data_IF_100717826588
#
_entry.id   IF_100717826588
#
_cell.length_a   1.000
_cell.length_b   1.000
_cell.length_c   1.000
_cell.angle_alpha   90.00
_cell.angle_beta   90.00
_cell.angle_gamma   90.00
#
_symmetry.space_group_name_H-M   'P 1'
#
loop_
_entity.id
_entity.type
_entity.pdbx_description
1 polymer ?
#
# COMPACT_ATOMS: atom_id res chain seq x y z
N UNK A 1 15.56 28.35 9.82
CA UNK A 1 15.69 28.38 8.57
C UNK A 1 17.10 27.02 8.13
N UNK A 2 15.81 26.19 7.33
CA UNK A 2 15.42 25.15 6.58
C UNK A 2 16.72 24.51 6.29
N UNK A 3 16.99 23.55 6.83
CA UNK A 3 17.63 22.52 6.20
C UNK A 3 17.13 21.12 5.86
N UNK A 4 16.37 21.29 5.05
CA UNK A 4 15.50 20.24 4.29
C UNK A 4 16.60 19.37 3.38
N UNK A 5 17.33 18.43 3.82
CA UNK A 5 18.61 17.75 2.96
C UNK A 5 17.68 17.47 1.22
N UNK A 6 17.49 18.10 0.51
CA UNK A 6 16.77 17.33 -0.54
C UNK A 6 18.40 16.73 -0.90
N UNK A 7 17.93 15.51 -1.00
CA UNK A 7 18.27 14.29 -1.34
C UNK A 7 18.20 14.34 -3.36
N UNK A 8 18.65 14.72 -3.86
CA UNK A 8 18.51 14.64 -5.52
C UNK A 8 18.69 13.00 -5.74
N UNK A 9 17.86 12.52 -6.98
CA UNK A 9 17.04 11.40 -7.74
C UNK A 9 19.00 10.81 -8.26
N UNK A 10 19.40 9.74 -7.38
CA UNK A 10 20.59 9.16 -8.14
C UNK A 10 20.95 9.45 -9.61
N UNK A 11 22.32 10.27 -9.59
CA UNK A 11 22.51 10.57 -10.99
C UNK A 11 23.11 9.40 -11.94
N UNK A 12 23.23 7.96 -11.52
CA UNK A 12 23.28 7.28 -12.95
C UNK A 12 22.16 7.17 -13.97
N UNK A 13 22.66 7.73 -15.45
CA UNK A 13 22.73 7.53 -16.43
C UNK A 13 21.53 5.96 -16.93
N UNK A 14 20.33 6.06 -16.60
CA UNK A 14 19.01 4.98 -17.07
C UNK A 14 17.96 4.71 -16.17
N UNK A 15 18.11 5.66 -15.01
CA UNK A 15 17.21 4.77 -13.73
C UNK A 15 16.08 6.34 -13.12
N UNK A 16 16.04 7.07 -14.18
CA UNK A 16 14.57 8.13 -14.12
C UNK A 16 13.99 7.53 -14.60
N UNK A 17 12.58 6.80 -14.21
CA UNK A 17 11.36 6.67 -14.30
C UNK A 17 10.53 7.62 -13.86
N UNK A 18 9.84 8.76 -14.61
CA UNK A 18 9.21 9.60 -14.48
C UNK A 18 7.88 8.84 -13.63
N UNK A 19 7.47 8.02 -13.51
CA UNK A 19 5.80 7.13 -13.18
C UNK A 19 6.59 6.20 -12.15
N UNK A 20 7.97 6.18 -11.51
CA UNK A 20 8.38 5.69 -10.19
C UNK A 20 7.68 6.03 -9.31
N UNK A 21 6.85 5.15 -8.76
CA UNK A 21 6.26 4.65 -7.17
C UNK A 21 6.72 3.81 -6.46
N UNK A 22 7.59 4.59 -5.28
CA UNK A 22 8.42 3.59 -4.12
C UNK A 22 7.39 3.53 -3.04
N UNK A 23 7.34 2.03 -2.51
CA UNK A 23 6.13 1.87 -1.25
C UNK A 23 7.05 1.54 -0.47
N UNK A 24 6.96 1.85 0.79
CA UNK A 24 7.69 1.26 2.26
C UNK A 24 6.79 0.94 3.08
N UNK A 25 7.66 -0.02 3.30
CA UNK A 25 6.63 -0.66 4.42
C UNK A 25 7.38 -2.02 5.04
N UNK A 26 6.69 -3.57 5.41
CA UNK A 26 7.19 -3.95 5.60
C UNK A 26 7.07 -5.41 5.22
N UNK A 27 8.07 -6.23 5.07
CA UNK A 27 7.18 -7.49 4.55
C UNK A 27 6.96 -8.86 4.99
N UNK A 28 5.67 -8.78 5.27
CA UNK A 28 4.75 -10.05 6.14
C UNK A 28 5.59 -11.10 5.71
N UNK A 29 5.32 -12.03 4.53
CA UNK A 29 5.87 -12.74 3.60
C UNK A 29 7.51 -13.16 3.41
N UNK A 30 8.05 -12.56 4.34
CA UNK A 30 9.47 -12.94 4.96
C UNK A 30 10.20 -14.07 4.97
N UNK A 31 9.99 -14.87 6.02
CA UNK A 31 9.80 -16.07 6.30
C UNK A 31 9.56 -17.05 5.64
N UNK A 32 8.34 -17.00 5.29
CA UNK A 32 7.39 -18.32 4.63
C UNK A 32 6.77 -17.92 3.32
N UNK A 33 6.19 -18.52 2.67
CA UNK A 33 5.19 -17.80 1.17
C UNK A 33 4.53 -17.33 1.63
N UNK A 34 3.29 -17.02 2.31
CA UNK A 34 2.41 -16.87 2.94
C UNK A 34 2.24 -15.81 4.09
N UNK A 35 1.54 -14.59 4.08
CA UNK A 35 2.18 -13.58 5.18
C UNK A 35 0.74 -14.37 6.22
N UNK A 36 1.25 -13.78 7.20
CA UNK A 36 0.45 -14.07 8.66
C UNK A 36 -0.13 -12.69 9.04
N UNK A 37 -1.78 -12.86 9.71
CA UNK A 37 -2.32 -11.47 10.93
C UNK A 37 -3.00 -12.44 11.75
N UNK A 38 -2.64 -11.75 13.21
CA UNK A 38 -3.04 -11.95 13.81
C UNK A 38 -4.29 -11.52 14.16
N UNK A 39 -5.91 -12.03 14.67
CA UNK A 39 -6.68 -11.47 14.54
C UNK A 39 -7.42 -11.10 15.59
N UNK A 40 -6.68 -11.07 16.95
CA UNK A 40 -6.98 -10.58 18.28
C UNK A 40 -7.38 -11.45 18.87
N UNK A 41 -8.30 -12.96 18.49
CA UNK A 41 -8.62 -13.93 19.03
C UNK A 41 -7.93 -14.87 19.39
N UNK A 42 -7.57 -15.72 20.61
CA UNK A 42 -6.90 -16.53 21.06
C UNK A 42 -6.46 -17.75 19.57
N UNK A 43 -5.67 -18.02 19.49
CA UNK A 43 -5.22 -19.18 18.61
C UNK A 43 -5.47 -19.00 17.41
N UNK A 44 -6.26 -17.73 16.49
CA UNK A 44 -6.48 -17.73 14.86
C UNK A 44 -5.67 -16.62 14.39
N UNK A 45 -5.04 -17.47 13.46
CA UNK A 45 -3.83 -16.60 12.33
C UNK A 45 -4.97 -16.62 11.13
N UNK A 46 -5.07 -15.48 10.44
CA UNK A 46 -5.34 -15.27 8.58
C UNK A 46 -3.65 -15.40 8.35
N UNK A 47 -4.20 -16.08 7.07
CA UNK A 47 -3.24 -16.79 6.28
C UNK A 47 -3.15 -15.89 4.80
N UNK A 48 -2.62 -15.47 4.14
CA UNK A 48 -2.86 -14.89 2.75
C UNK A 48 -1.72 -15.78 1.90
N UNK A 49 -2.07 -16.36 1.02
CA UNK A 49 -0.72 -17.13 -0.44
C UNK A 49 -1.47 -16.73 -1.12
N UNK A 50 -0.34 -16.94 -2.41
CA UNK A 50 -0.57 -16.46 -3.54
C UNK A 50 -0.53 -17.85 -4.52
N UNK A 51 -1.35 -18.26 -5.28
CA UNK A 51 -1.35 -19.19 -6.20
C UNK A 51 -1.50 -18.93 -7.53
N UNK A 52 -0.48 -19.54 -8.38
CA UNK A 52 -0.41 -19.10 -10.29
C UNK A 52 -1.10 -20.65 -10.80
N UNK A 53 -2.76 -20.65 -10.59
CA UNK A 53 -3.15 -21.88 -11.37
C UNK A 53 -2.84 -22.85 -9.84
N UNK A 54 -2.16 -24.11 -9.94
CA UNK A 54 -2.93 -24.84 -9.22
C UNK A 54 -0.62 -24.88 -7.88
N UNK A 55 -0.24 -24.24 -8.39
CA UNK A 55 1.19 -23.94 -7.82
C UNK A 55 1.35 -22.62 -6.78
N UNK A 56 1.46 -22.41 -5.27
CA UNK A 56 1.82 -21.41 -4.82
C UNK A 56 2.99 -20.73 -5.28
N UNK A 57 2.64 -19.40 -5.15
CA UNK A 57 3.86 -18.35 -5.18
C UNK A 57 5.18 -18.61 -4.48
N UNK A 58 5.91 -18.72 -4.36
CA UNK A 58 6.83 -18.19 -2.85
C UNK A 58 7.53 -16.19 -2.94
N UNK A 59 7.87 -16.78 -1.97
CA UNK A 59 8.50 -15.42 -1.08
C UNK A 59 9.18 -14.57 -1.97
N UNK A 60 9.98 -14.98 -3.25
CA UNK A 60 10.73 -14.25 -3.85
C UNK A 60 9.86 -13.71 -5.38
N UNK A 61 8.66 -14.26 -5.52
CA UNK A 61 7.89 -13.97 -6.57
C UNK A 61 6.44 -12.86 -5.98
N UNK A 62 6.52 -12.89 -5.10
CA UNK A 62 5.22 -11.93 -4.16
C UNK A 62 5.29 -11.25 -3.18
N UNK A 63 5.36 -10.35 -2.40
CA UNK A 63 5.49 -9.66 -1.50
C UNK A 63 4.26 -9.40 -0.56
N UNK A 64 3.67 -9.47 0.11
CA UNK A 64 2.76 -9.27 0.85
C UNK A 64 3.13 -8.07 1.94
N UNK A 65 2.73 -6.76 2.03
CA UNK A 65 3.31 -5.20 2.52
C UNK A 65 2.71 -5.00 3.53
N UNK A 66 2.99 -4.95 4.29
CA UNK A 66 2.38 -4.11 5.33
C UNK A 66 3.23 -2.59 5.28
N UNK A 67 2.55 -1.79 4.19
CA UNK A 67 2.60 -0.36 3.98
C UNK A 67 2.60 0.78 4.92
N UNK A 68 3.85 2.00 5.01
CA UNK A 68 3.34 2.80 5.61
C UNK A 68 3.37 4.21 5.51
N UNK A 69 3.87 4.19 4.02
CA UNK A 69 3.92 5.26 3.13
C UNK A 69 4.63 5.31 1.71
N UNK A 70 4.67 5.93 0.87
CA UNK A 70 5.15 5.94 -0.22
C UNK A 70 5.73 7.23 -0.68
N UNK A 71 6.69 7.43 -1.80
CA UNK A 71 6.92 8.89 -2.53
C UNK A 71 7.03 8.04 -3.75
N UNK A 72 6.40 9.59 -4.61
CA UNK A 72 6.19 9.63 -5.62
C UNK A 72 6.57 10.65 -6.09
N UNK A 73 6.94 11.17 -7.67
CA UNK A 73 7.27 12.48 -8.01
C UNK A 73 8.37 13.37 -7.26
N UNK A 74 9.31 12.42 -6.56
CA UNK A 74 10.50 13.02 -5.69
C UNK A 74 10.00 13.86 -4.06
N UNK A 75 8.13 13.45 -3.83
CA UNK A 75 7.68 13.60 -2.60
C UNK A 75 7.45 12.62 -2.04
N UNK A 76 7.62 12.27 -0.38
CA UNK A 76 7.42 11.95 0.33
C UNK A 76 6.06 11.53 0.99
N UNK A 77 5.22 10.50 1.00
CA UNK A 77 4.02 10.78 1.70
C UNK A 77 3.97 9.82 2.98
N UNK A 78 3.12 10.28 3.83
CA UNK A 78 2.51 8.64 4.87
C UNK A 78 1.09 8.54 4.75
N UNK A 79 0.84 7.26 4.94
CA UNK A 79 -0.03 6.74 4.60
C UNK A 79 -1.02 7.26 6.25
N UNK A 80 -2.48 7.68 5.84
CA UNK A 80 -3.34 7.94 6.94
C UNK A 80 -3.33 7.05 8.09
N UNK A 81 -3.46 5.07 7.38
CA UNK A 81 -3.52 4.19 8.30
C UNK A 81 -2.64 3.16 7.30
N UNK A 82 -1.97 2.42 8.56
CA UNK A 82 -1.38 0.99 7.57
C UNK A 82 -1.96 0.81 6.24
N UNK A 83 -1.66 0.36 5.21
CA UNK A 83 -2.23 -0.50 4.37
C UNK A 83 -1.82 -1.82 4.04
N UNK A 84 -2.49 -3.11 3.78
CA UNK A 84 -1.78 -4.33 3.33
C UNK A 84 -2.21 -4.42 1.60
N UNK A 85 -0.71 -4.35 1.13
CA UNK A 85 -0.78 -4.68 -0.32
C UNK A 85 0.44 -6.16 -0.98
N UNK A 86 -0.49 -6.67 -1.71
CA UNK A 86 -0.10 -7.59 -2.08
C UNK A 86 0.71 -6.95 -3.75
N UNK A 87 1.94 -7.28 -3.68
CA UNK A 87 2.80 -6.69 -4.49
C UNK A 87 3.47 -7.72 -5.61
N UNK A 88 3.07 -8.15 -6.85
CA UNK A 88 3.74 -9.05 -7.68
C UNK A 88 4.45 -8.42 -8.79
N UNK A 89 6.07 -9.02 -8.53
CA UNK A 89 7.20 -8.93 -9.58
C UNK A 89 8.15 -8.27 -8.69
N UNK A 90 8.12 -6.82 -8.64
CA UNK A 90 9.89 -6.31 -8.06
C UNK A 90 10.24 -6.86 -7.25
N UNK A 91 11.31 -7.52 -6.91
CA UNK A 91 11.88 -7.57 -5.30
C UNK A 91 11.86 -6.23 -4.36
N UNK A 92 11.86 -6.72 -3.52
CA UNK A 92 11.66 -5.59 -1.90
C UNK A 92 13.72 -5.44 -1.94
N UNK A 93 13.57 -4.06 -1.85
CA UNK A 93 15.21 -3.38 -1.57
C UNK A 93 15.32 -3.01 -0.20
N UNK A 94 16.49 -2.15 0.09
CA UNK A 94 16.75 -1.66 1.10
C UNK A 94 16.04 -0.24 1.51
N UNK A 95 15.12 -0.11 2.12
CA UNK A 95 14.50 1.34 2.00
C UNK A 95 15.61 2.60 2.15
N UNK A 96 15.62 3.33 1.26
CA UNK A 96 16.66 4.39 0.85
C UNK A 96 15.44 5.93 0.81
N UNK A 97 15.89 6.66 1.11
CA UNK A 97 15.41 8.56 0.95
C UNK A 97 13.85 8.20 2.49
N UNK A 98 13.13 9.20 2.11
CA UNK A 98 12.00 9.46 3.15
C UNK A 98 11.79 9.50 4.30
N UNK A 99 13.15 9.64 4.86
CA UNK A 99 13.46 8.90 6.59
C UNK A 99 12.96 7.62 6.91
N UNK A 100 12.93 7.02 6.18
CA UNK A 100 13.09 5.34 6.10
C UNK A 100 14.67 4.44 6.04
N UNK A 101 15.16 5.22 6.34
CA UNK A 101 16.60 5.03 5.81
C UNK A 101 17.22 3.91 6.97
N UNK A 102 17.65 2.46 6.74
CA UNK A 102 18.72 2.42 7.47
C UNK A 102 20.32 3.28 7.83
N UNK A 103 19.81 3.73 9.14
CA UNK A 103 20.97 4.22 9.71
C UNK A 103 22.13 2.97 10.16
N UNK A 104 23.52 2.79 9.43
CA UNK A 104 24.34 2.71 10.50
C UNK A 104 25.06 3.46 11.43
N UNK A 105 26.07 2.48 12.76
CA UNK A 105 25.65 0.46 12.77
C UNK A 105 23.70 0.50 13.03
N UNK A 106 23.14 -0.46 12.09
CA UNK A 106 22.19 -0.88 12.17
C UNK A 106 22.48 -2.31 12.21
N UNK A 107 21.94 -3.41 13.73
CA UNK A 107 22.34 -4.37 13.68
C UNK A 107 21.70 -5.37 12.24
N UNK A 108 21.98 -6.10 12.11
CA UNK A 108 21.79 -7.10 10.83
C UNK A 108 20.76 -7.55 10.54
N UNK A 109 20.09 -7.77 11.86
CA UNK A 109 18.30 -7.53 11.99
C UNK A 109 17.82 -6.69 11.58
N UNK A 110 17.79 -6.22 10.19
CA UNK A 110 16.96 -4.66 9.70
C UNK A 110 15.52 -5.48 10.33
N UNK A 111 14.64 -4.47 10.64
CA UNK A 111 13.71 -4.60 11.26
C UNK A 111 12.33 -4.80 10.58
N UNK A 112 12.57 -5.16 9.45
CA UNK A 112 11.71 -5.92 8.12
C UNK A 112 11.44 -4.99 7.47
N UNK A 113 11.98 -3.55 7.70
CA UNK A 113 11.64 -2.71 6.91
C UNK A 113 12.28 -2.61 5.62
N UNK A 114 11.23 -1.94 4.63
CA UNK A 114 11.75 -2.74 2.94
C UNK A 114 11.68 -1.70 2.33
N UNK A 115 11.71 -1.16 0.89
CA UNK A 115 11.00 -1.00 -0.36
C UNK A 115 10.48 -1.56 -1.53
N UNK A 116 9.65 -1.18 -2.22
CA UNK A 116 9.30 -1.49 -3.59
C UNK A 116 9.20 -0.42 -4.18
N UNK A 117 10.13 -0.66 -5.10
CA UNK A 117 10.46 0.33 -6.89
C UNK A 117 9.46 -0.25 -7.71
N UNK A 118 7.95 0.38 -8.09
CA UNK A 118 6.93 -0.07 -8.61
C UNK A 118 6.63 1.23 -9.79
N UNK A 119 5.89 0.74 -11.01
CA UNK A 119 5.36 1.92 -11.76
C UNK A 119 4.05 2.22 -11.53
N UNK A 120 3.72 3.66 -11.26
CA UNK A 120 1.97 4.02 -11.14
C UNK A 120 0.98 3.47 -12.01
N UNK A 121 0.89 2.73 -12.89
CA UNK A 121 0.67 1.73 -13.89
C UNK A 121 0.49 0.37 -13.24
N UNK A 122 1.12 -0.07 -11.91
CA UNK A 122 1.49 -0.99 -11.51
C UNK A 122 0.17 -1.58 -10.58
N UNK A 123 -0.41 -2.32 -11.14
CA UNK A 123 -1.95 -3.01 -10.25
C UNK A 123 -1.28 -3.64 -9.64
N UNK A 124 -2.00 -3.56 -7.75
CA UNK A 124 -1.73 -3.33 -7.01
C UNK A 124 -3.26 -3.98 -6.13
N UNK A 125 -3.15 -4.89 -5.37
CA UNK A 125 -4.21 -5.60 -4.52
C UNK A 125 -4.08 -5.12 -3.06
N UNK A 126 -5.02 -4.23 -2.60
CA UNK A 126 -5.13 -3.89 -1.87
C UNK A 126 -6.25 -5.22 -0.48
N UNK A 127 -5.42 -5.16 0.81
CA UNK A 127 -6.58 -5.82 1.48
C UNK A 127 -6.94 -5.09 2.58
N UNK A 128 -8.12 -4.82 2.61
CA UNK A 128 -8.70 -3.95 4.10
C UNK A 128 -9.61 -4.97 4.84
N UNK A 129 -8.52 -4.85 6.01
CA UNK A 129 -9.14 -5.41 7.54
C UNK A 129 -9.86 -4.90 8.71
N UNK A 130 -10.81 -5.38 8.76
CA UNK A 130 -11.83 -4.53 9.97
C UNK A 130 -12.02 -5.90 10.93
N UNK A 131 -12.09 -5.79 12.20
CA UNK A 131 -12.73 -6.53 13.26
C UNK A 131 -13.22 -5.60 14.02
N UNK A 132 -14.54 -6.07 13.76
CA UNK A 132 -15.91 -5.53 15.27
C UNK A 132 -17.04 -5.91 15.31
N UNK A 133 -17.72 -6.02 16.35
CA UNK A 133 -19.14 -6.63 16.31
C UNK A 133 -19.84 -6.76 14.58
N UNK A 134 -20.62 -8.03 14.50
CA UNK A 134 -21.42 -8.03 12.93
C UNK A 134 -22.81 -6.62 12.61
N UNK A 135 -23.00 -6.31 14.17
CA UNK A 135 -23.92 -4.61 13.43
C UNK A 135 -22.74 -3.71 12.74
N UNK A 136 -21.58 -3.45 13.85
CA UNK A 136 -21.07 -2.67 13.03
C UNK A 136 -20.77 -2.69 12.14
N UNK A 137 -19.74 -4.09 11.76
CA UNK A 137 -19.37 -4.19 10.27
C UNK A 137 -20.17 -4.26 9.56
N UNK A 138 -21.46 -4.67 9.41
CA UNK A 138 -22.32 -4.94 8.61
C UNK A 138 -23.07 -3.36 8.28
N UNK A 139 -23.77 -3.03 9.14
CA UNK A 139 -24.32 -1.78 9.21
C UNK A 139 -23.69 -0.38 8.57
N UNK A 140 -22.59 -0.20 9.57
CA UNK A 140 -21.69 0.32 9.17
C UNK A 140 -21.14 0.86 7.54
N UNK A 141 -20.84 -0.46 7.07
CA UNK A 141 -20.57 -0.47 5.30
C UNK A 141 -21.58 -0.06 4.75
N UNK A 142 -22.69 0.41 5.39
CA UNK A 142 -24.16 0.80 4.50
C UNK A 142 -24.05 2.24 4.03
N UNK A 143 -23.41 2.86 5.07
CA UNK A 143 -23.33 4.00 5.72
C UNK A 143 -22.48 4.92 4.60
N UNK A 144 -22.89 6.09 3.90
CA UNK A 144 -22.45 6.71 2.94
C UNK A 144 -21.60 7.77 3.27
N UNK A 145 -20.04 7.41 4.30
CA UNK A 145 -19.50 7.90 4.50
C UNK A 145 -17.66 7.14 4.39
N UNK A 146 -17.94 6.18 3.62
CA UNK A 146 -17.12 5.46 3.51
C UNK A 146 -16.16 4.45 1.70
N UNK A 147 -16.94 5.41 1.49
CA UNK A 147 -16.34 5.28 -0.76
C UNK A 147 -15.77 6.24 -0.73
N UNK A 148 -14.67 5.40 -1.88
CA UNK A 148 -13.40 6.08 -2.69
C UNK A 148 -14.02 7.92 -2.65
N UNK A 149 -12.91 8.03 -3.14
CA UNK A 149 -13.64 9.86 -3.52
C UNK A 149 -13.68 9.67 -5.12
N UNK A 150 -13.33 8.58 -6.13
CA UNK A 150 -13.90 8.38 -7.10
C UNK A 150 -15.66 7.92 -7.49
N UNK A 151 -16.38 7.44 -6.40
CA UNK A 151 -17.01 8.03 -6.01
C UNK A 151 -18.01 9.04 -6.11
N UNK A 152 -17.39 9.60 -5.37
CA UNK A 152 -18.09 11.64 -5.04
C UNK A 152 -17.83 11.84 -6.38
N UNK A 153 -17.13 11.76 -7.24
CA UNK A 153 -16.68 13.14 -8.68
C UNK A 153 -18.07 12.18 -9.44
N UNK A 154 -18.43 10.91 -9.56
CA UNK A 154 -19.41 10.07 -10.50
C UNK A 154 -20.55 10.99 -9.88
N UNK A 155 -21.04 10.90 -8.68
CA UNK A 155 -22.58 11.02 -8.18
C UNK A 155 -22.54 12.95 -8.37
N UNK A 156 -21.23 13.64 -7.38
CA UNK A 156 -21.37 14.98 -7.74
C UNK A 156 -21.60 15.49 -9.55
N UNK A 157 -20.94 14.78 -10.36
CA UNK A 157 -21.54 15.13 -11.68
C UNK A 157 -22.81 14.72 -12.12
N UNK A 158 -23.51 13.70 -11.73
CA UNK A 158 -24.70 13.32 -11.59
C UNK A 158 -25.67 14.65 -11.11
N UNK A 159 -24.91 15.25 -9.42
CA UNK A 159 -26.41 15.98 -9.18
C UNK A 159 -26.51 17.37 -9.62
N UNK A 160 -25.74 17.49 -10.75
CA UNK A 160 -25.44 18.86 -11.18
C UNK A 160 -26.48 18.78 -12.66
N UNK A 161 -26.84 17.20 -13.51
CA UNK A 161 -27.88 17.12 -14.22
C UNK A 161 -29.36 17.26 -14.12
N UNK A 162 -29.62 17.09 -12.90
CA UNK A 162 -31.10 16.95 -12.66
C UNK A 162 -32.27 18.52 -12.08
N UNK A 163 -31.37 19.97 -12.49
CA UNK A 163 -32.09 21.06 -12.96
C UNK A 163 -33.53 20.85 -13.85
N UNK A 164 -34.51 20.02 -12.85
CA UNK A 164 -36.02 21.06 -13.48
C UNK A 164 -36.02 21.16 -14.87
N UNK A 165 -36.90 20.04 -15.86
CA UNK A 165 -37.72 20.11 -16.80
C UNK A 165 -39.01 20.78 -16.58
N UNK A 166 -39.15 22.29 -17.03
CA UNK A 166 -40.65 23.14 -16.52
C UNK A 166 -41.04 22.01 -17.94
N UNK A 167 -42.70 21.84 -17.34
CA UNK A 167 -43.89 21.50 -18.58
C UNK A 167 -43.94 22.83 -18.69
N UNK A 168 -44.01 23.06 -20.16
CA UNK A 168 -45.10 23.63 -21.19
C UNK A 168 -45.68 22.41 -22.23
#
# INVERSE_FOLDING_TARGET
>A
MDNEQHLPAPAETGLYFPDALILYGVKLNSEDDHGKLSIGQQDLELRFQLYAGPDPLTSTQHSIVLAYGYAFEGHCYRLDSNRIFIVVGPEDQDPVGCGFDVQPPAPKKHTGYRMWRIQSSTQLLEIATSASDAKTLILDASLPGKRSPTAYAITQSMAHRNGRLGRE
#
